data_IF_448420394679
#
_entry.id   IF_448420394679
#
_cell.length_a   1.000
_cell.length_b   1.000
_cell.length_c   1.000
_cell.angle_alpha   90.00
_cell.angle_beta   90.00
_cell.angle_gamma   90.00
#
_symmetry.space_group_name_H-M   'P 1'
#
loop_
_entity.id
_entity.type
_entity.pdbx_description
1 polymer ?
#
# COMPACT_ATOMS: atom_id res chain seq x y z
N UNK A 1 -8.27 21.14 -5.43
CA UNK A 1 -6.72 20.26 -5.81
C UNK A 1 -6.54 18.78 -5.29
N UNK A 2 -6.35 18.76 -6.28
CA UNK A 2 -5.68 17.37 -6.86
C UNK A 2 -4.70 16.52 -5.66
N UNK A 3 -4.86 15.69 -4.76
CA UNK A 3 -4.29 15.19 -4.09
C UNK A 3 -3.97 13.94 -4.76
N UNK A 4 -2.49 13.94 -5.03
CA UNK A 4 -1.72 12.88 -5.62
C UNK A 4 -1.59 12.21 -4.51
N UNK A 5 -1.14 10.30 -4.63
CA UNK A 5 -0.55 9.23 -3.99
C UNK A 5 0.49 9.75 -3.58
N UNK A 6 1.26 9.84 -4.61
CA UNK A 6 3.14 9.92 -4.64
C UNK A 6 3.72 11.03 -4.13
N UNK A 7 2.16 12.37 -3.79
CA UNK A 7 2.90 13.63 -3.01
C UNK A 7 2.91 13.09 -1.63
N UNK A 8 2.11 12.25 -1.23
CA UNK A 8 1.77 11.49 0.55
C UNK A 8 2.90 10.48 0.78
N UNK A 9 4.02 9.41 -0.28
CA UNK A 9 4.36 8.76 -0.34
C UNK A 9 5.91 8.63 -0.49
N UNK A 10 6.47 8.74 0.74
CA UNK A 10 7.91 8.81 0.18
C UNK A 10 8.98 7.62 -0.27
N UNK A 11 9.76 7.93 -1.28
CA UNK A 11 10.57 6.14 -1.15
C UNK A 11 11.32 5.78 0.09
N UNK A 12 11.71 6.37 1.06
CA UNK A 12 12.08 5.87 2.20
C UNK A 12 11.09 5.18 3.69
N UNK A 13 9.91 5.64 3.20
CA UNK A 13 8.70 4.73 3.41
C UNK A 13 7.96 4.35 2.92
N UNK A 14 9.05 3.33 1.82
CA UNK A 14 8.45 1.83 1.47
C UNK A 14 9.33 1.00 1.37
N UNK A 15 8.60 -0.13 1.98
CA UNK A 15 9.33 -1.25 1.99
C UNK A 15 9.11 -3.04 1.00
N UNK A 16 9.62 -3.31 0.46
CA UNK A 16 9.01 -4.20 -0.28
C UNK A 16 9.47 -5.70 -0.35
N UNK A 17 10.01 -6.00 1.03
CA UNK A 17 10.48 -7.50 1.52
C UNK A 17 10.14 -8.03 2.53
N UNK A 18 9.27 -7.20 3.30
CA UNK A 18 9.00 -7.25 4.73
C UNK A 18 8.41 -8.56 4.89
N UNK A 19 8.81 -9.37 6.67
CA UNK A 19 8.19 -10.56 6.35
C UNK A 19 7.84 -10.20 7.85
N UNK A 20 6.94 -9.43 8.67
CA UNK A 20 6.25 -9.62 9.72
C UNK A 20 5.89 -10.54 10.29
N UNK A 21 5.87 -10.79 11.86
CA UNK A 21 5.55 -12.36 12.15
C UNK A 21 3.82 -11.79 12.25
N UNK A 22 3.08 -10.92 13.19
CA UNK A 22 2.25 -10.89 13.46
C UNK A 22 2.17 -9.52 13.32
N UNK A 23 0.12 -9.42 13.40
CA UNK A 23 -0.31 -8.01 12.74
C UNK A 23 0.12 -7.13 13.68
N UNK A 24 0.96 -7.02 15.07
CA UNK A 24 1.38 -5.86 15.44
C UNK A 24 2.44 -6.17 15.08
N UNK A 25 3.45 -6.46 14.68
CA UNK A 25 4.71 -6.50 13.82
C UNK A 25 4.75 -5.51 12.83
N UNK A 26 3.73 -6.12 11.64
CA UNK A 26 3.29 -5.44 10.45
C UNK A 26 2.58 -3.40 10.77
N UNK A 27 1.64 -3.58 12.07
CA UNK A 27 1.70 -2.39 12.59
C UNK A 27 2.87 -1.67 12.60
N UNK A 28 3.83 -2.05 13.64
CA UNK A 28 5.02 -1.53 14.37
C UNK A 28 6.12 -1.16 12.46
N UNK A 29 6.25 -1.55 11.72
CA UNK A 29 7.05 -2.14 10.95
C UNK A 29 6.48 -0.38 9.90
N UNK A 30 4.94 -0.52 9.70
CA UNK A 30 4.45 0.78 9.05
C UNK A 30 4.95 1.79 9.87
N UNK A 31 4.69 1.64 11.24
CA UNK A 31 4.99 3.35 12.22
C UNK A 31 5.99 3.48 12.05
N UNK A 32 7.51 2.72 11.77
CA UNK A 32 8.36 3.04 11.49
C UNK A 32 8.78 3.47 10.08
N UNK A 33 8.08 2.90 9.10
CA UNK A 33 8.45 3.90 7.86
C UNK A 33 7.60 4.92 7.56
N UNK A 34 6.59 5.19 8.37
CA UNK A 34 5.87 6.33 8.41
C UNK A 34 6.86 7.32 9.13
N UNK A 35 7.48 6.99 10.02
CA UNK A 35 8.79 7.86 11.06
C UNK A 35 9.27 8.25 9.84
N UNK A 36 9.99 7.21 9.27
CA UNK A 36 11.42 7.57 8.29
C UNK A 36 10.93 8.78 7.50
N UNK A 37 9.50 8.72 6.85
CA UNK A 37 8.90 9.59 5.75
C UNK A 37 9.02 11.35 6.47
N UNK A 38 9.20 11.65 7.81
CA UNK A 38 9.02 13.19 8.73
C UNK A 38 7.79 13.58 8.75
N UNK A 39 6.74 12.39 8.39
CA UNK A 39 4.80 12.41 9.35
C UNK A 39 4.67 13.15 10.37
N UNK A 40 5.59 12.59 11.51
CA UNK A 40 4.96 12.39 12.69
C UNK A 40 5.72 12.67 13.92
N UNK A 41 5.06 13.85 15.00
CA UNK A 41 5.93 14.17 15.82
C UNK A 41 5.94 13.13 17.10
N UNK A 42 4.94 12.37 17.10
CA UNK A 42 5.20 11.34 17.98
C UNK A 42 4.15 10.35 17.40
N UNK A 43 5.82 9.24 17.26
CA UNK A 43 5.23 8.19 16.93
C UNK A 43 4.88 7.42 17.83
N UNK A 44 4.88 7.16 18.85
CA UNK A 44 3.83 6.58 19.71
C UNK A 44 2.32 6.75 20.30
N UNK A 45 1.92 8.16 19.89
CA UNK A 45 1.08 8.31 20.26
C UNK A 45 0.03 8.45 18.97
N UNK A 46 0.65 8.26 17.59
CA UNK A 46 0.15 8.02 16.47
C UNK A 46 -0.42 6.01 16.53
N UNK A 47 1.01 6.02 16.79
CA UNK A 47 0.60 4.16 16.57
C UNK A 47 -0.73 3.69 17.47
N UNK A 48 -0.30 4.45 18.81
CA UNK A 48 -1.56 4.17 19.60
C UNK A 48 -3.35 4.43 19.45
N UNK A 49 -3.03 5.48 18.79
CA UNK A 49 -4.34 5.52 17.44
C UNK A 49 -4.53 4.79 16.72
N UNK A 50 -3.80 4.36 16.05
CA UNK A 50 -3.88 3.25 14.34
C UNK A 50 -4.18 1.80 15.61
N UNK A 51 -3.66 1.70 16.49
CA UNK A 51 -4.39 0.43 17.02
C UNK A 51 -5.53 0.19 18.11
N UNK A 52 -5.41 1.19 18.62
CA UNK A 52 -7.62 1.41 18.92
C UNK A 52 -8.29 1.63 17.72
N UNK A 53 -8.02 1.80 16.48
CA UNK A 53 -8.91 1.85 15.14
C UNK A 53 -8.89 0.71 14.97
N UNK A 54 -7.45 -0.52 15.15
CA UNK A 54 -7.76 -1.57 14.49
C UNK A 54 -8.65 -2.27 15.64
N UNK A 55 -8.59 -2.31 16.95
CA UNK A 55 -9.34 -3.05 17.48
C UNK A 55 -10.84 -2.71 17.26
N UNK A 56 -11.35 -1.71 16.38
CA UNK A 56 -12.89 -1.12 16.32
C UNK A 56 -13.37 -2.03 15.38
N UNK A 57 -12.42 -2.77 14.52
CA UNK A 57 -12.73 -3.47 13.53
C UNK A 57 -11.34 -3.60 12.48
N UNK A 58 -11.12 -4.93 11.70
CA UNK A 58 -9.91 -4.77 10.76
C UNK A 58 -9.85 -3.89 9.87
N UNK A 59 -8.71 -3.12 9.35
CA UNK A 59 -8.85 -2.71 8.21
C UNK A 59 -8.05 -3.66 7.06
N UNK A 60 -7.59 -4.91 7.60
CA UNK A 60 -7.34 -5.53 6.10
C UNK A 60 -8.94 -6.24 5.23
N UNK A 61 -8.78 -5.71 4.33
CA UNK A 61 -9.70 -5.55 3.07
C UNK A 61 -10.16 -6.70 2.54
N UNK A 62 -9.09 -7.48 2.69
CA UNK A 62 -9.57 -8.80 1.75
C UNK A 62 -8.53 -8.49 0.86
N UNK A 63 -8.75 -9.61 -0.60
CA UNK A 63 -7.58 -9.87 -1.56
C UNK A 63 -6.14 -9.63 -1.27
N UNK A 64 -5.59 -9.92 -0.04
CA UNK A 64 -4.32 -9.19 0.38
C UNK A 64 -4.22 -7.85 0.53
N UNK A 65 -4.88 -7.10 0.89
CA UNK A 65 -4.64 -5.60 0.88
C UNK A 65 -5.29 -4.73 2.51
N UNK A 66 -4.23 -4.36 2.87
CA UNK A 66 -4.89 -4.00 4.54
C UNK A 66 -4.37 -2.51 4.50
N UNK A 67 -5.24 -1.72 5.44
CA UNK A 67 -5.03 -0.17 4.98
C UNK A 67 -5.24 -0.02 6.64
N UNK A 68 -4.03 -0.01 7.19
CA UNK A 68 -4.29 0.44 8.71
C UNK A 68 -4.13 1.63 8.63
N UNK A 69 -4.44 2.38 9.50
CA UNK A 69 -4.75 4.07 9.76
C UNK A 69 -5.47 5.06 10.49
N UNK A 70 -4.87 6.32 11.18
CA UNK A 70 -5.69 7.19 12.36
C UNK A 70 -4.99 8.48 12.20
N UNK A 71 -6.03 9.32 12.57
CA UNK A 71 -6.30 10.48 12.89
C UNK A 71 -5.28 10.67 14.07
N UNK A 72 -4.33 11.79 14.31
CA UNK A 72 -3.68 11.65 15.77
C UNK A 72 -2.78 13.00 15.76
N UNK A 73 -3.09 13.44 17.15
CA UNK A 73 -2.33 14.61 17.17
C UNK A 73 -0.68 14.61 17.30
N UNK A 74 -0.09 12.70 17.35
CA UNK A 74 1.37 12.80 16.67
C UNK A 74 1.46 12.89 15.54
N UNK A 75 0.75 13.18 14.47
CA UNK A 75 0.60 13.29 12.74
C UNK A 75 0.81 14.68 12.99
N UNK A 76 2.33 15.00 11.99
CA UNK A 76 2.87 16.67 11.61
C UNK A 76 1.99 16.79 10.24
N UNK A 77 1.74 16.07 9.22
CA UNK A 77 1.14 16.45 8.10
C UNK A 77 0.59 15.39 7.52
N UNK A 78 -0.11 14.80 6.45
CA UNK A 78 -0.73 13.82 5.68
C UNK A 78 0.41 13.00 5.56
N UNK A 79 0.20 11.84 5.63
CA UNK A 79 1.52 11.05 5.07
C UNK A 79 0.65 9.46 4.56
N UNK A 80 2.09 8.71 4.07
CA UNK A 80 2.00 7.49 3.95
C UNK A 80 2.93 6.68 3.93
N UNK A 81 2.75 5.41 4.04
CA UNK A 81 3.89 4.30 4.48
C UNK A 81 3.26 3.17 3.77
N UNK A 82 3.90 2.31 2.87
CA UNK A 82 3.55 1.40 2.26
C UNK A 82 4.64 0.02 2.41
N UNK A 83 4.08 -1.02 2.47
CA UNK A 83 4.86 -2.42 2.83
C UNK A 83 4.43 -3.53 2.34
N UNK A 84 4.93 -4.12 1.74
CA UNK A 84 5.02 -5.39 0.50
C UNK A 84 5.34 -6.50 1.51
N UNK A 85 4.14 -8.02 1.94
CA UNK A 85 4.66 -8.67 2.58
C UNK A 85 5.03 -10.02 1.24
N UNK A 86 5.58 -10.30 0.80
CA UNK A 86 5.66 -11.13 -0.02
C UNK A 86 4.61 -12.62 0.11
N UNK A 87 5.27 -13.53 1.90
CA UNK A 87 4.81 -14.27 1.65
C UNK A 87 3.13 -14.01 2.73
N UNK A 88 2.84 -13.12 2.73
CA UNK A 88 2.07 -12.60 3.71
C UNK A 88 1.52 -12.14 5.58
N UNK A 89 0.97 -11.82 5.80
CA UNK A 89 0.95 -11.90 7.25
C UNK A 89 -0.62 -11.90 7.57
N UNK A 90 -1.04 -12.65 8.35
CA UNK A 90 -2.30 -12.39 9.28
C UNK A 90 -2.83 -11.18 9.87
N UNK A 91 -3.86 -10.14 9.38
CA UNK A 91 -3.91 -9.37 9.87
C UNK A 91 -5.72 -9.01 10.05
N UNK A 92 -5.93 -10.28 10.36
CA UNK A 92 -7.63 -10.24 10.65
C UNK A 92 -8.12 -10.01 9.41
N UNK A 93 -8.12 -10.06 7.98
CA UNK A 93 -8.61 -9.60 7.28
C UNK A 93 -10.10 -9.97 6.69
N UNK A 94 -10.83 -9.57 6.67
CA UNK A 94 -12.18 -9.66 6.41
C UNK A 94 -12.72 -11.23 6.04
N UNK A 95 -11.39 -11.52 4.67
CA UNK A 95 -11.59 -12.84 4.36
C UNK A 95 -11.00 -13.98 4.75
N UNK A 96 -10.31 -13.69 5.82
CA UNK A 96 -9.57 -14.92 6.56
C UNK A 96 -8.33 -15.04 5.72
N UNK A 97 -7.73 -14.39 4.89
CA UNK A 97 -6.71 -14.44 4.19
C UNK A 97 -5.65 -13.90 4.57
N UNK A 98 -4.50 -14.17 4.15
CA UNK A 98 -3.23 -13.27 4.39
C UNK A 98 -3.20 -11.76 3.63
N UNK A 99 -2.43 -10.74 4.25
CA UNK A 99 -2.45 -9.12 3.73
C UNK A 99 -1.14 -9.48 3.45
N UNK A 100 -0.76 -9.42 1.77
CA UNK A 100 0.36 -8.98 1.40
C UNK A 100 1.08 -7.15 1.07
N UNK A 101 -0.05 -6.71 0.73
CA UNK A 101 0.07 -5.02 0.20
C UNK A 101 -0.16 -3.79 1.26
N UNK A 102 0.50 -3.56 1.78
CA UNK A 102 -0.13 -2.84 2.85
C UNK A 102 0.16 -1.01 2.40
N UNK A 103 -1.01 -0.62 2.58
CA UNK A 103 -0.85 1.58 2.81
C UNK A 103 -1.36 1.63 4.29
N UNK A 104 -0.59 2.33 4.94
CA UNK A 104 -0.61 3.22 6.23
C UNK A 104 -0.97 4.62 5.80
N UNK A 105 -1.66 4.95 6.27
CA UNK A 105 -2.16 6.41 6.58
C UNK A 105 -2.10 7.32 7.87
N UNK A 106 -2.12 8.45 7.67
CA UNK A 106 -1.26 8.87 8.64
C UNK A 106 -2.34 10.55 8.56
N UNK A 107 -2.90 11.37 9.41
CA UNK A 107 -3.46 12.30 9.40
C UNK A 107 -3.27 13.06 10.20
N UNK A 108 -3.22 14.58 10.31
CA UNK A 108 -3.33 15.38 11.68
C UNK A 108 -4.72 15.32 12.40
N UNK A 109 -5.23 15.54 13.76
CA UNK A 109 -5.72 15.37 14.27
C UNK A 109 -6.97 16.80 13.50
N UNK A 110 -6.65 17.66 13.33
CA UNK A 110 -7.26 18.65 12.39
C UNK A 110 -8.06 18.78 11.30
N UNK A 111 -7.04 17.79 10.40
CA UNK A 111 -7.45 17.12 9.02
C UNK A 111 -8.68 17.15 8.42
N UNK A 112 -9.76 18.00 8.78
CA UNK A 112 -10.79 17.39 8.05
C UNK A 112 -11.11 15.98 7.78
N UNK A 113 -11.36 15.53 6.10
CA UNK A 113 -11.82 14.32 5.54
C UNK A 113 -10.69 13.69 5.07
N UNK A 114 -9.13 14.47 5.51
CA UNK A 114 -7.93 13.80 4.24
C UNK A 114 -8.41 12.47 4.03
N UNK A 115 -7.99 11.74 5.72
CA UNK A 115 -7.49 9.95 5.81
C UNK A 115 -8.70 9.72 4.71
N UNK A 116 -9.52 10.14 4.47
CA UNK A 116 -10.84 9.65 3.83
C UNK A 116 -10.45 9.12 2.42
N UNK A 117 -10.41 10.67 2.24
CA UNK A 117 -9.84 11.25 0.34
C UNK A 117 -9.01 9.98 -0.06
N UNK A 118 -7.69 9.81 0.93
CA UNK A 118 -6.72 8.98 0.60
C UNK A 118 -7.46 7.22 0.55
N UNK A 119 -7.96 7.10 1.26
CA UNK A 119 -8.18 5.87 1.32
C UNK A 119 -9.00 5.32 0.10
N UNK A 120 -9.97 6.21 0.00
CA UNK A 120 -10.94 6.05 -1.26
C UNK A 120 -9.88 6.32 -2.77
N UNK A 121 -9.18 6.60 -2.33
CA UNK A 121 -8.25 6.80 -3.88
C UNK A 121 -7.18 5.33 -3.93
N UNK A 122 -7.02 5.15 -2.67
CA UNK A 122 -6.25 4.29 -3.16
C UNK A 122 -7.38 2.68 -2.86
N UNK A 123 -8.28 2.67 -2.62
CA UNK A 123 -8.93 1.36 -2.64
C UNK A 123 -9.49 1.41 -4.29
N UNK A 124 -9.79 2.60 -4.51
CA UNK A 124 -10.24 2.46 -6.45
C UNK A 124 -9.06 2.16 -6.82
N UNK A 125 -7.77 2.65 -6.56
CA UNK A 125 -6.99 1.84 -7.78
C UNK A 125 -6.38 0.30 -7.08
N UNK A 126 -6.38 -0.01 -5.77
CA UNK A 126 -6.03 -1.77 -5.59
C UNK A 126 -6.92 -2.70 -6.23
N UNK A 127 -8.59 -2.01 -6.38
CA UNK A 127 -9.44 -2.72 -6.75
C UNK A 127 -9.19 -3.25 -8.07
N UNK A 128 -8.03 -3.05 -9.15
CA UNK A 128 -7.53 -3.22 -9.88
C UNK A 128 -6.86 -4.57 -10.08
N UNK A 129 -7.17 -5.81 -9.96
CA UNK A 129 -6.31 -7.18 -10.28
C UNK A 129 -4.98 -7.09 -10.08
N UNK A 130 -4.79 -6.74 -10.83
CA UNK A 130 -2.97 -6.24 -12.40
C UNK A 130 -2.69 -5.64 -11.55
N UNK A 131 -3.02 -4.36 -10.90
CA UNK A 131 -2.43 -2.99 -10.72
C UNK A 131 -2.01 -3.54 -9.35
N UNK A 132 -2.93 -4.56 -8.65
CA UNK A 132 -2.66 -4.63 -7.63
C UNK A 132 -1.40 -6.01 -7.20
N UNK A 133 -0.77 -7.09 -8.36
CA UNK A 133 -0.12 -7.85 -8.66
C UNK A 133 0.87 -6.80 -8.79
N UNK A 134 0.97 -6.04 -10.15
CA UNK A 134 2.64 -5.21 -10.04
C UNK A 134 3.29 -4.95 -8.98
N UNK A 135 2.59 -4.36 -7.95
CA UNK A 135 2.96 -3.35 -7.02
C UNK A 135 3.65 -4.53 -6.24
N UNK A 136 3.09 -5.86 -5.67
CA UNK A 136 3.38 -6.69 -4.91
C UNK A 136 4.74 -7.56 -6.01
N UNK A 137 4.77 -7.85 -6.75
CA UNK A 137 6.28 -7.95 -7.42
C UNK A 137 6.68 -6.55 -7.96
N UNK A 138 6.73 -5.66 -7.63
CA UNK A 138 7.78 -4.57 -8.15
C UNK A 138 9.00 -4.94 -7.51
N UNK A 139 10.01 -5.01 -8.16
CA UNK A 139 11.60 -5.11 -7.57
C UNK A 139 11.99 -4.31 -6.86
N UNK A 140 11.96 -2.69 -6.76
CA UNK A 140 12.53 -1.71 -6.34
C UNK A 140 11.20 -0.77 -5.88
N UNK A 141 11.76 0.34 -5.08
CA UNK A 141 10.76 1.01 -4.47
C UNK A 141 10.81 2.04 -6.00
N UNK A 142 11.51 2.48 -7.23
CA UNK A 142 11.05 3.41 -7.97
C UNK A 142 10.52 2.66 -8.92
N UNK A 143 10.00 1.46 -8.99
CA UNK A 143 9.01 0.97 -9.91
C UNK A 143 7.93 0.79 -9.31
N UNK A 144 7.98 0.46 -7.70
CA UNK A 144 6.70 1.01 -7.14
C UNK A 144 5.99 1.94 -7.53
N UNK A 145 6.67 3.42 -7.07
CA UNK A 145 6.41 4.52 -7.34
C UNK A 145 5.91 4.56 -9.03
N UNK A 146 6.59 4.38 -9.58
CA UNK A 146 6.47 4.57 -11.17
C UNK A 146 4.96 3.78 -11.53
N UNK A 147 4.67 2.76 -10.90
CA UNK A 147 3.31 1.96 -10.97
C UNK A 147 2.18 2.65 -10.59
N UNK A 148 2.57 3.35 -9.45
CA UNK A 148 1.63 4.26 -8.99
C UNK A 148 1.17 5.58 -9.42
N UNK A 149 2.18 6.25 -10.15
CA UNK A 149 1.93 7.50 -10.94
C UNK A 149 1.75 7.11 -11.64
N UNK A 150 1.72 6.04 -12.93
CA UNK A 150 1.13 5.03 -13.86
C UNK A 150 -0.62 5.57 -13.92
N UNK A 151 -1.05 4.35 -12.54
CA UNK A 151 -2.30 4.32 -12.36
C UNK A 151 -3.06 5.86 -12.19
N UNK A 152 -2.52 6.49 -11.33
CA UNK A 152 -2.80 7.86 -11.19
C UNK A 152 -3.10 8.57 -12.31
N UNK A 153 -2.31 8.33 -13.20
CA UNK A 153 -2.10 9.25 -14.40
C UNK A 153 -3.04 8.92 -15.71
N UNK A 154 -3.75 7.63 -14.85
CA UNK A 154 -4.54 6.73 -16.19
C UNK A 154 -4.00 5.98 -17.36
N UNK A 155 -2.66 5.68 -17.01
CA UNK A 155 -1.30 4.88 -18.15
C UNK A 155 -1.38 3.85 -17.70
N UNK A 156 -1.69 3.19 -16.50
CA UNK A 156 -1.36 1.80 -16.48
C UNK A 156 -1.65 0.82 -17.66
N UNK A 157 -0.60 -0.03 -17.88
CA UNK A 157 -1.71 -0.62 -19.32
C UNK A 157 -0.87 -2.35 -18.17
N UNK A 158 -1.50 -3.59 -18.20
CA UNK A 158 -0.73 -4.20 -17.92
C UNK A 158 -0.46 -5.13 -19.21
N UNK A 159 -0.90 -4.78 -20.11
CA UNK A 159 -0.02 -5.61 -21.54
C UNK A 159 1.27 -4.92 -21.32
N UNK A 160 1.48 -3.91 -21.22
CA UNK A 160 2.91 -3.16 -21.86
C UNK A 160 3.86 -4.30 -20.73
N UNK A 161 4.78 -4.62 -21.20
CA UNK A 161 5.82 -5.52 -20.92
C UNK A 161 6.49 -4.68 -20.38
N UNK A 162 7.28 -5.38 -18.85
CA UNK A 162 8.05 -4.50 -18.09
C UNK A 162 7.25 -4.67 -16.85
N UNK A 163 6.12 -4.43 -17.06
CA UNK A 163 5.19 -3.73 -15.94
C UNK A 163 5.23 -5.32 -15.35
N UNK A 164 5.10 -6.13 -16.08
CA UNK A 164 4.92 -7.54 -15.55
C UNK A 164 6.35 -8.27 -15.27
N UNK A 165 7.01 -7.93 -15.57
CA UNK A 165 8.29 -8.81 -15.62
C UNK A 165 9.39 -7.57 -15.56
N UNK A 166 8.73 -7.68 -14.19
CA UNK A 166 9.73 -6.95 -13.72
C UNK A 166 10.78 -7.20 -14.15
N UNK A 167 10.83 -8.03 -14.24
CA UNK A 167 11.95 -8.59 -15.11
C UNK A 167 11.96 -8.57 -16.31
N UNK A 168 11.49 -8.59 -16.71
CA UNK A 168 11.45 -8.45 -18.15
C UNK A 168 11.63 -9.74 -18.71
N UNK A 169 12.00 -10.71 -18.02
CA UNK A 169 11.88 -11.39 -18.58
C UNK A 169 11.09 -12.45 -17.52
N UNK A 170 10.49 -12.01 -17.11
CA UNK A 170 9.78 -12.27 -16.66
C UNK A 170 8.57 -12.10 -17.40
N UNK A 171 7.76 -11.98 -18.15
CA UNK A 171 7.67 -11.64 -18.38
C UNK A 171 7.05 -12.66 -18.85
N UNK A 172 6.11 -12.01 -18.71
CA UNK A 172 6.07 -12.10 -19.04
C UNK A 172 5.23 -12.92 -18.91
N UNK A 173 5.68 -12.88 -18.91
CA UNK A 173 4.68 -12.79 -18.43
C UNK A 173 4.17 -13.46 -17.63
N UNK A 174 4.36 -13.25 -17.42
CA UNK A 174 3.19 -13.04 -16.90
C UNK A 174 2.04 -12.88 -16.67
N UNK A 175 2.53 -12.14 -16.02
CA UNK A 175 1.00 -12.06 -15.95
C UNK A 175 0.25 -12.12 -17.11
N UNK A 176 0.79 -11.44 -17.65
CA UNK A 176 0.36 -10.53 -18.85
C UNK A 176 0.56 -11.62 -19.54
N UNK A 177 1.37 -12.07 -19.31
CA UNK A 177 1.63 -13.43 -20.72
C UNK A 177 0.64 -14.41 -19.94
N UNK A 178 0.83 -14.26 -18.67
CA UNK A 178 -0.60 -15.10 -18.27
C UNK A 178 -1.32 -14.31 -18.73
N UNK A 179 -1.65 -13.36 -18.74
CA UNK A 179 -2.79 -12.31 -18.65
C UNK A 179 -3.07 -12.46 -19.61
N UNK A 180 -2.03 -12.47 -20.91
CA UNK A 180 -2.45 -12.24 -21.65
C UNK A 180 -2.95 -13.25 -22.37
N UNK A 181 -2.37 -14.28 -21.78
CA UNK A 181 -2.17 -15.62 -22.16
C UNK A 181 -4.01 -15.18 -21.62
N UNK A 182 -3.94 -15.24 -20.84
CA UNK A 182 -5.14 -15.36 -19.98
C UNK A 182 -6.23 -14.17 -20.64
N UNK A 183 -5.46 -12.84 -20.54
CA UNK A 183 -6.36 -12.29 -20.54
C UNK A 183 -6.50 -11.92 -21.84
N UNK A 184 -6.00 -12.36 -22.20
CA UNK A 184 -5.83 -12.19 -23.42
C UNK A 184 -5.91 -13.40 -23.58
N UNK A 185 -5.78 -13.77 -22.48
CA UNK A 185 -5.60 -14.18 -22.03
C UNK A 185 -6.03 -13.89 -21.51
N UNK A 186 -6.06 -13.65 -21.62
CA UNK A 186 -6.30 -13.04 -21.57
C UNK A 186 -6.49 -13.01 -21.46
#
# INVERSE_FOLDING_TARGET
THMKITDLLKPQSILLNADPVTKADAIYTLGELMDKGGYLTDKAEYLKAVFAREESGSTGLGDGIATPHAKSAGVKEPGLAAMVVPNGVDFEALDGQPSRLFFMIAAPEGAADTHVEVLSKLATMVIDPDFKEALIQAATVDRFLELITAKEEGNFDPSVEGYIKPTEDQKATSITDAIEAKATEA
#
